data_IF_785817516108
#
_entry.id   IF_785817516108
#
_cell.length_a   1.000
_cell.length_b   1.000
_cell.length_c   1.000
_cell.angle_alpha   90.00
_cell.angle_beta   90.00
_cell.angle_gamma   90.00
#
_symmetry.space_group_name_H-M   'P 1'
#
loop_
_entity.id
_entity.type
_entity.pdbx_description
1 polymer ?
#
# COMPACT_ATOMS: atom_id res chain seq x y z
N UNK A 1 -16.74 26.41 -25.78
CA UNK A 1 -18.33 25.77 -24.93
C UNK A 1 -17.69 25.38 -23.53
N UNK A 2 -18.03 25.81 -21.82
CA UNK A 2 -17.27 24.97 -20.97
C UNK A 2 -18.17 23.78 -20.12
N UNK A 3 -17.37 22.83 -20.08
CA UNK A 3 -17.47 21.83 -20.27
C UNK A 3 -17.35 21.25 -18.59
N UNK A 4 -18.47 21.28 -17.78
CA UNK A 4 -18.42 21.24 -16.32
C UNK A 4 -18.40 19.84 -16.14
N UNK A 5 -17.21 19.14 -15.45
CA UNK A 5 -17.34 17.75 -14.84
C UNK A 5 -17.76 17.89 -13.51
N UNK A 6 -18.40 16.56 -12.81
CA UNK A 6 -18.50 16.49 -11.67
C UNK A 6 -17.10 16.18 -10.98
N UNK A 7 -16.83 16.44 -9.73
CA UNK A 7 -15.61 15.75 -9.40
C UNK A 7 -16.13 13.96 -8.56
N UNK A 8 -15.57 13.19 -8.51
CA UNK A 8 -16.16 12.38 -7.99
C UNK A 8 -15.97 11.85 -6.93
N UNK A 9 -16.79 11.43 -6.12
CA UNK A 9 -17.29 11.54 -4.20
C UNK A 9 -15.41 11.07 -3.78
N UNK A 10 -15.76 11.97 -2.19
CA UNK A 10 -14.53 11.25 -1.90
C UNK A 10 -13.14 11.66 -2.24
N UNK A 11 -13.07 12.44 -3.60
CA UNK A 11 -11.48 13.01 -4.04
C UNK A 11 -11.25 14.39 -3.26
N UNK A 12 -10.30 14.12 -2.85
CA UNK A 12 -9.56 14.68 -1.31
C UNK A 12 -8.38 15.73 -2.16
N UNK A 13 -7.34 14.83 -2.96
CA UNK A 13 -6.22 15.56 -3.88
C UNK A 13 -6.60 15.43 -4.89
N UNK A 14 -5.45 16.76 -6.21
CA UNK A 14 -5.77 16.37 -7.35
C UNK A 14 -4.37 16.51 -7.85
N UNK A 15 -3.91 16.14 -8.82
CA UNK A 15 -2.38 15.56 -9.43
C UNK A 15 -2.94 16.49 -10.72
N UNK A 16 -1.93 17.02 -10.87
CA UNK A 16 -2.12 17.81 -12.56
C UNK A 16 -0.75 17.44 -13.21
N UNK A 17 -0.89 16.99 -14.30
CA UNK A 17 0.39 16.72 -15.15
C UNK A 17 0.33 17.51 -16.38
N UNK A 18 1.48 18.36 -17.03
CA UNK A 18 1.29 18.90 -18.26
C UNK A 18 2.07 17.85 -19.02
N UNK A 19 2.06 18.02 -20.51
CA UNK A 19 2.48 17.35 -21.50
C UNK A 19 2.14 17.77 -22.30
N UNK A 20 3.36 17.04 -23.24
CA UNK A 20 3.05 17.66 -24.84
C UNK A 20 1.98 18.19 -25.44
N UNK A 21 0.99 17.14 -25.44
CA UNK A 21 -0.40 17.23 -25.30
C UNK A 21 -1.35 17.81 -24.80
N UNK A 22 -0.98 18.46 -23.63
CA UNK A 22 -1.94 18.88 -22.75
C UNK A 22 -1.68 18.76 -21.20
N UNK A 23 -2.84 18.69 -20.76
CA UNK A 23 -2.72 19.02 -19.09
C UNK A 23 -4.22 17.60 -18.41
N UNK A 24 -3.29 16.54 -18.13
CA UNK A 24 -4.06 15.69 -17.23
C UNK A 24 -4.56 15.96 -15.89
N UNK A 25 -5.73 16.01 -15.26
CA UNK A 25 -6.11 15.78 -14.05
C UNK A 25 -6.38 14.32 -13.21
N UNK A 26 -6.05 14.47 -12.46
CA UNK A 26 -6.06 13.40 -11.64
C UNK A 26 -6.76 13.45 -10.31
N UNK A 27 -8.53 13.01 -10.01
CA UNK A 27 -8.89 13.29 -8.70
C UNK A 27 -8.90 12.19 -7.74
N UNK A 28 -8.14 12.13 -6.81
CA UNK A 28 -7.52 10.23 -6.05
C UNK A 28 -8.34 11.19 -4.67
N UNK A 29 -9.24 10.43 -4.39
CA UNK A 29 -9.61 9.67 -2.77
C UNK A 29 -8.28 9.87 -1.63
N UNK A 30 -8.64 9.71 -0.36
CA UNK A 30 -7.71 10.20 0.62
C UNK A 30 -6.63 9.18 0.93
N UNK A 31 -6.27 9.27 -0.37
CA UNK A 31 -4.87 7.84 -0.09
C UNK A 31 -3.76 8.40 0.73
N UNK A 32 -3.74 8.14 1.86
CA UNK A 32 -3.49 8.14 3.03
C UNK A 32 -2.31 7.14 3.11
N UNK A 33 -2.41 5.70 2.39
CA UNK A 33 -1.79 4.66 2.58
C UNK A 33 -0.38 4.53 1.35
N UNK A 34 -0.86 5.16 0.48
CA UNK A 34 0.64 5.09 -1.08
C UNK A 34 1.12 5.31 -0.36
N UNK A 35 2.33 4.59 -1.45
CA UNK A 35 4.18 4.62 -1.14
C UNK A 35 4.46 3.42 -2.36
N UNK A 36 6.12 4.33 -2.73
CA UNK A 36 6.64 3.46 -3.73
C UNK A 36 7.34 2.57 -2.68
N UNK A 37 7.04 1.37 -3.13
CA UNK A 37 7.82 0.02 -2.34
C UNK A 37 9.27 0.04 -2.72
N UNK A 38 10.41 -0.09 -2.37
CA UNK A 38 11.63 -0.53 -2.79
C UNK A 38 11.65 -1.89 -3.19
N UNK A 39 10.79 -3.21 -2.64
CA UNK A 39 11.20 -4.31 -2.95
C UNK A 39 10.52 -4.59 -4.30
N UNK A 40 9.17 -3.95 -4.48
CA UNK A 40 8.12 -4.24 -5.60
C UNK A 40 8.62 -3.50 -6.90
N UNK A 41 9.37 -2.69 -6.30
CA UNK A 41 9.28 -0.91 -7.05
C UNK A 41 8.22 -0.34 -8.13
N UNK A 42 6.69 -0.79 -7.15
CA UNK A 42 5.74 -0.23 -7.69
C UNK A 42 5.25 0.54 -6.54
N UNK A 43 4.23 1.46 -7.20
CA UNK A 43 3.12 2.15 -5.71
C UNK A 43 2.34 1.03 -5.35
N UNK A 44 2.33 0.75 -3.99
CA UNK A 44 1.81 -0.09 -3.04
C UNK A 44 1.15 0.86 -1.68
N UNK A 45 0.22 -0.14 -1.24
CA UNK A 45 -0.57 0.61 -0.28
C UNK A 45 -0.47 0.16 0.93
N UNK A 46 -0.41 0.69 1.92
CA UNK A 46 -1.10 0.47 3.74
C UNK A 46 -2.14 -0.03 3.56
N UNK A 47 -2.13 -1.72 4.26
CA UNK A 47 -3.38 -2.11 4.16
C UNK A 47 -4.77 -1.63 5.29
N UNK A 48 -6.10 -1.45 5.12
CA UNK A 48 -6.98 -1.18 5.92
C UNK A 48 -7.41 -2.37 6.85
N UNK A 49 -7.95 -2.06 7.73
CA UNK A 49 -8.58 -3.38 8.97
C UNK A 49 -9.11 -4.25 7.91
N UNK A 50 -9.15 -5.21 8.06
CA UNK A 50 -9.49 -6.34 7.53
C UNK A 50 -9.03 -6.59 6.19
N UNK A 51 -8.73 -5.74 5.13
CA UNK A 51 -7.85 -6.26 3.74
C UNK A 51 -6.60 -7.31 3.97
N UNK A 52 -6.77 -8.09 2.48
CA UNK A 52 -6.14 -9.08 2.67
C UNK A 52 -4.71 -8.39 2.03
N UNK A 53 -3.39 -9.17 2.70
CA UNK A 53 -2.13 -8.15 2.66
C UNK A 53 -1.24 -9.11 3.25
N UNK A 54 -0.15 -8.67 2.53
CA UNK A 54 1.04 -9.69 2.44
C UNK A 54 2.20 -8.67 3.80
N UNK A 55 2.30 -9.47 4.84
CA UNK A 55 3.26 -9.07 5.67
C UNK A 55 4.11 -9.62 5.92
N UNK A 56 5.64 -9.01 6.58
CA UNK A 56 6.79 -9.71 6.68
C UNK A 56 8.08 -8.68 7.87
N UNK A 57 8.77 -9.29 8.10
CA UNK A 57 9.58 -8.11 8.91
C UNK A 57 9.70 -8.84 9.97
N UNK A 58 9.04 -9.93 10.52
CA UNK A 58 9.39 -10.06 12.01
C UNK A 58 10.33 -10.94 12.38
N UNK A 59 11.52 -11.12 13.72
CA UNK A 59 11.81 -11.62 13.76
C UNK A 59 12.14 -12.85 13.72
N UNK A 60 11.43 -13.79 12.80
CA UNK A 60 11.61 -14.77 11.66
C UNK A 60 12.17 -13.90 10.49
N UNK A 61 13.23 -13.95 10.09
CA UNK A 61 14.15 -13.82 8.62
C UNK A 61 13.46 -14.60 7.70
N UNK A 62 12.61 -14.14 6.03
CA UNK A 62 12.67 -15.18 5.96
C UNK A 62 11.14 -15.87 5.54
N UNK A 63 10.23 -15.44 6.73
CA UNK A 63 8.86 -15.40 6.23
C UNK A 63 7.87 -14.26 6.17
N UNK A 64 7.26 -14.51 4.23
CA UNK A 64 6.37 -13.23 4.31
C UNK A 64 4.95 -14.31 4.49
N UNK A 65 3.91 -13.74 4.91
CA UNK A 65 2.64 -14.20 4.96
C UNK A 65 1.47 -13.35 4.40
N UNK A 66 0.63 -13.81 3.60
CA UNK A 66 -0.75 -13.54 3.34
C UNK A 66 -2.12 -14.04 4.56
N UNK A 67 -2.22 -12.61 5.00
CA UNK A 67 -3.61 -12.93 6.00
C UNK A 67 -4.11 -11.71 5.71
N UNK A 68 -4.99 -11.23 6.73
CA UNK A 68 -6.25 -10.08 7.39
C UNK A 68 -5.36 -9.11 7.78
N UNK A 69 -5.38 -7.59 7.94
CA UNK A 69 -4.74 -7.09 9.06
C UNK A 69 -6.28 -6.85 10.19
N UNK A 70 -5.26 -6.93 11.12
CA UNK A 70 -6.39 -7.05 12.70
C UNK A 70 -5.92 -5.70 12.85
N UNK A 71 -5.21 -5.34 13.01
CA UNK A 71 -4.62 -4.10 14.22
C UNK A 71 -3.27 -3.32 13.70
N UNK A 72 -3.13 -2.14 13.64
CA UNK A 72 -1.99 -1.44 13.49
C UNK A 72 -1.31 -0.63 15.01
N UNK A 73 -0.45 -0.74 15.23
CA UNK A 73 0.53 -0.04 16.55
C UNK A 73 1.51 1.04 15.60
N UNK A 74 1.47 2.30 16.53
CA UNK A 74 3.01 3.07 16.10
C UNK A 74 3.83 3.12 17.27
N UNK A 75 5.06 3.13 17.13
CA UNK A 75 5.77 2.98 18.57
C UNK A 75 6.56 4.39 18.26
N UNK A 76 7.87 4.51 18.53
CA UNK A 76 8.76 5.36 18.59
C UNK A 76 9.78 4.74 17.46
N UNK A 77 9.52 3.81 16.88
CA UNK A 77 10.59 3.36 15.96
C UNK A 77 9.55 3.30 14.62
N UNK A 78 8.64 3.28 14.62
CA UNK A 78 7.43 3.00 13.55
C UNK A 78 6.37 3.06 13.38
N UNK A 79 6.21 1.69 12.50
CA UNK A 79 4.77 1.13 12.47
C UNK A 79 4.64 -0.31 12.20
N UNK A 80 3.81 -0.93 12.79
CA UNK A 80 3.85 -2.76 13.47
C UNK A 80 2.11 -3.21 12.60
N UNK A 81 2.10 -3.86 12.11
CA UNK A 81 0.97 -4.52 11.65
C UNK A 81 0.77 -5.93 12.13
N UNK A 82 -0.32 -6.09 12.86
CA UNK A 82 -0.84 -7.25 13.42
C UNK A 82 -2.01 -8.06 12.51
N UNK A 83 -1.22 -9.41 11.68
CA UNK A 83 -1.94 -10.36 10.68
C UNK A 83 -3.33 -11.36 11.33
N UNK A 84 -4.10 -11.54 11.12
CA UNK A 84 -5.28 -12.35 11.68
C UNK A 84 -4.82 -13.81 12.22
N UNK A 85 -3.28 -13.81 12.23
CA UNK A 85 -3.02 -15.04 13.10
C UNK A 85 -2.54 -14.94 14.32
N UNK A 86 -2.75 -13.36 14.62
CA UNK A 86 -2.40 -13.07 15.92
C UNK A 86 -0.72 -12.93 15.88
N UNK A 87 0.04 -12.37 15.28
CA UNK A 87 1.51 -12.11 14.74
C UNK A 87 1.71 -10.55 14.00
N UNK A 88 2.55 -9.86 14.55
CA UNK A 88 3.24 -8.43 14.16
C UNK A 88 4.03 -8.59 13.54
N UNK A 89 4.63 -7.98 12.83
CA UNK A 89 4.64 -7.58 11.36
C UNK A 89 5.16 -6.50 11.18
N UNK A 90 7.08 -5.78 11.20
CA UNK A 90 7.20 -4.42 10.64
C UNK A 90 6.65 -3.47 9.38
N UNK A 91 6.70 -4.79 8.52
CA UNK A 91 6.26 -4.16 7.27
C UNK A 91 4.39 -5.23 7.29
N UNK A 92 3.41 -4.40 6.13
CA UNK A 92 2.31 -4.77 5.52
C UNK A 92 2.10 -3.80 4.41
N UNK A 93 1.53 -4.72 3.24
CA UNK A 93 0.53 -3.91 2.23
C UNK A 93 -0.33 -5.32 1.72
N UNK A 94 -1.06 -3.93 0.88
CA UNK A 94 -2.44 -4.65 0.10
C UNK A 94 -1.85 -5.76 -0.92
N UNK A 95 -2.37 -6.83 -0.53
CA UNK A 95 -2.12 -7.93 -1.04
C UNK A 95 -2.91 -7.60 -3.01
N UNK A 96 -2.23 -7.19 -3.95
CA UNK A 96 -2.66 -7.01 -5.20
C UNK A 96 -2.75 -8.51 -6.45
N UNK A 97 -1.56 -9.25 -6.14
CA UNK A 97 -1.24 -10.12 -7.08
C UNK A 97 0.07 -11.16 -6.76
N UNK A 98 0.31 -12.82 -7.26
CA UNK A 98 1.32 -13.38 -6.18
C UNK A 98 2.52 -12.35 -7.20
N UNK A 99 3.05 -12.20 -8.10
CA UNK A 99 4.25 -11.05 -8.40
C UNK A 99 5.00 -10.39 -7.42
N UNK A 100 3.50 -10.01 -6.87
CA UNK A 100 3.94 -8.95 -5.59
C UNK A 100 4.37 -9.38 -4.17
N UNK A 101 3.99 -11.11 -4.19
CA UNK A 101 4.07 -12.03 -2.86
C UNK A 101 5.43 -12.27 -3.09
N UNK A 102 6.16 -13.00 -4.49
CA UNK A 102 6.78 -13.82 -5.06
C UNK A 102 8.13 -12.70 -4.99
N UNK A 103 8.17 -11.18 -5.25
CA UNK A 103 9.00 -10.76 -4.89
C UNK A 103 9.57 -10.00 -3.50
N UNK A 104 8.57 -10.04 -2.62
CA UNK A 104 8.49 -9.97 -1.18
C UNK A 104 9.22 -11.17 -0.72
N UNK A 105 8.88 -12.42 -1.06
CA UNK A 105 9.26 -13.35 -0.23
C UNK A 105 11.22 -13.65 -1.19
N UNK A 106 11.56 -13.00 -2.14
CA UNK A 106 12.68 -13.39 -2.89
C UNK A 106 13.43 -12.37 -2.37
N UNK A 107 12.88 -10.90 -1.76
CA UNK A 107 13.63 -10.11 -0.90
C UNK A 107 14.32 -10.26 0.32
N UNK A 108 13.18 -11.15 0.81
CA UNK A 108 13.51 -11.45 2.61
C UNK A 108 14.11 -12.93 3.00
N UNK A 109 14.33 -13.40 1.65
CA UNK A 109 15.42 -14.55 1.86
C UNK A 109 16.52 -14.37 1.72
N UNK A 110 17.23 -13.37 1.27
CA UNK A 110 18.90 -12.88 1.69
C UNK A 110 19.15 -12.14 2.93
#
# INVERSE_FOLDING_TARGET
>A
MKRIYKIPEHSRYITVEATEEGITTIFEPDDTGAFICEITEELEYIPSKNELSIFWGNSNSGIAVIGKLKDIQFDEDGCVFEANTGLWYDHAIRFRNSEQYDKILESNAL
#
